data_IF_380465739904
#
_entry.id   IF_380465739904
#
_cell.length_a   1.000
_cell.length_b   1.000
_cell.length_c   1.000
_cell.angle_alpha   90.00
_cell.angle_beta   90.00
_cell.angle_gamma   90.00
#
_symmetry.space_group_name_H-M   'P 1'
#
loop_
_entity.id
_entity.type
_entity.pdbx_description
1 polymer ?
#
# COMPACT_ATOMS: atom_id res chain seq x y z
N UNK A 1 19.14 28.37 0.20
CA UNK A 1 17.69 27.78 -0.71
C UNK A 1 17.70 27.01 -1.83
N UNK A 2 18.16 27.87 -3.07
CA UNK A 2 18.82 27.03 -4.34
C UNK A 2 18.45 25.63 -4.34
N UNK A 3 20.09 25.15 -3.86
CA UNK A 3 20.73 24.19 -3.39
C UNK A 3 19.74 22.90 -2.96
N UNK A 4 19.25 23.53 -1.88
CA UNK A 4 18.23 22.31 -0.85
C UNK A 4 16.68 22.00 -1.72
N UNK A 5 16.93 22.90 -2.53
CA UNK A 5 15.44 22.65 -3.53
C UNK A 5 15.43 21.91 -5.04
N UNK A 6 16.72 22.07 -5.46
CA UNK A 6 17.43 21.36 -6.28
C UNK A 6 17.83 20.26 -6.15
N UNK A 7 18.46 19.91 -4.92
CA UNK A 7 18.79 18.32 -4.18
C UNK A 7 17.63 17.64 -4.10
N UNK A 8 16.55 18.18 -3.64
CA UNK A 8 15.19 17.72 -2.84
C UNK A 8 14.71 17.12 -4.16
N UNK A 9 14.53 17.73 -5.14
CA UNK A 9 13.59 17.62 -6.53
C UNK A 9 14.92 16.89 -7.41
N UNK A 10 15.90 17.19 -7.20
CA UNK A 10 17.09 15.97 -8.19
C UNK A 10 16.98 14.67 -7.58
N UNK A 11 16.94 14.50 -5.97
CA UNK A 11 16.86 13.34 -5.50
C UNK A 11 15.01 12.24 -5.55
N UNK A 12 14.25 13.49 -5.48
CA UNK A 12 12.74 12.35 -6.23
C UNK A 12 12.95 11.94 -7.56
N UNK A 13 13.35 12.72 -8.58
CA UNK A 13 12.95 12.93 -9.95
C UNK A 13 14.27 11.39 -10.33
N UNK A 14 15.42 11.63 -9.26
CA UNK A 14 16.42 10.67 -9.90
C UNK A 14 15.57 9.15 -9.01
N UNK A 15 15.26 9.25 -8.43
CA UNK A 15 14.40 7.81 -7.88
C UNK A 15 13.23 7.46 -8.43
N UNK A 16 12.39 8.34 -9.00
CA UNK A 16 11.62 8.41 -9.71
C UNK A 16 11.75 7.89 -11.05
N UNK A 17 12.64 8.11 -12.01
CA UNK A 17 13.63 7.00 -13.24
C UNK A 17 14.11 5.80 -12.62
N UNK A 18 14.63 5.69 -11.62
CA UNK A 18 15.31 4.17 -11.31
C UNK A 18 14.44 3.45 -11.50
N UNK A 19 13.22 4.01 -10.42
CA UNK A 19 11.85 2.76 -9.94
C UNK A 19 11.32 2.55 -11.53
N UNK A 20 10.64 3.76 -12.62
CA UNK A 20 10.67 3.59 -13.27
C UNK A 20 11.08 2.62 -14.47
N UNK A 21 12.58 2.61 -14.63
CA UNK A 21 13.64 1.81 -15.15
C UNK A 21 13.58 0.30 -14.54
N UNK A 22 13.62 0.44 -13.17
CA UNK A 22 13.67 -1.23 -12.56
C UNK A 22 12.39 -1.68 -12.83
N UNK A 23 11.00 -1.08 -13.09
CA UNK A 23 9.85 -1.99 -12.95
C UNK A 23 9.47 -1.72 -14.64
N UNK A 24 10.35 -1.45 -15.59
CA UNK A 24 10.44 -1.50 -17.21
C UNK A 24 11.10 -3.24 -17.00
N UNK A 25 12.18 -2.82 -16.65
CA UNK A 25 13.26 -4.13 -16.73
C UNK A 25 12.90 -5.59 -15.62
N UNK A 26 11.92 -5.32 -14.70
CA UNK A 26 11.18 -6.64 -14.23
C UNK A 26 9.99 -7.30 -15.18
N UNK A 27 9.17 -6.14 -16.09
CA UNK A 27 8.73 -6.44 -16.91
C UNK A 27 9.09 -7.84 -18.19
N UNK A 28 10.21 -7.16 -18.33
CA UNK A 28 11.17 -8.24 -19.36
C UNK A 28 11.46 -9.26 -18.58
N UNK A 29 11.51 -10.05 -17.18
CA UNK A 29 11.72 -10.56 -16.64
C UNK A 29 10.62 -12.18 -16.78
N UNK A 30 11.78 -13.15 -17.15
CA UNK A 30 10.88 -14.29 -17.32
C UNK A 30 9.98 -14.47 -16.25
N UNK A 31 8.59 -14.29 -16.36
CA UNK A 31 7.32 -14.43 -15.09
C UNK A 31 7.58 -15.75 -15.10
N UNK A 32 6.91 -16.46 -13.89
CA UNK A 32 6.70 -17.36 -13.11
C UNK A 32 6.00 -18.50 -14.18
N UNK A 33 6.46 -19.57 -14.68
CA UNK A 33 5.95 -20.43 -15.81
C UNK A 33 4.60 -21.39 -14.69
N UNK A 34 4.06 -21.62 -15.28
CA UNK A 34 2.31 -22.57 -14.74
C UNK A 34 2.99 -23.56 -14.58
N UNK A 35 2.65 -24.18 -13.36
CA UNK A 35 3.08 -25.63 -13.05
C UNK A 35 1.74 -26.36 -12.65
N UNK A 36 0.99 -26.44 -13.74
CA UNK A 36 -0.12 -27.77 -13.25
C UNK A 36 -0.41 -28.82 -12.49
N UNK A 37 0.75 -29.25 -12.40
CA UNK A 37 0.92 -30.43 -11.53
C UNK A 37 1.24 -29.88 -9.83
N UNK A 38 1.40 -28.63 -9.74
CA UNK A 38 1.35 -27.59 -8.12
C UNK A 38 0.76 -27.29 -7.79
N UNK A 39 -0.44 -28.23 -7.22
CA UNK A 39 -1.96 -27.38 -7.20
C UNK A 39 -2.27 -27.91 -5.25
N UNK A 40 -1.17 -27.30 -4.29
CA UNK A 40 -1.52 -27.73 -2.91
C UNK A 40 -2.94 -27.27 -2.44
N UNK A 41 -3.10 -27.66 -1.48
CA UNK A 41 -4.38 -26.85 -0.61
C UNK A 41 -3.87 -25.59 -0.05
N UNK A 42 -5.07 -25.05 -0.34
CA UNK A 42 -4.58 -23.46 -0.20
C UNK A 42 -5.50 -23.19 0.92
N UNK A 43 -5.25 -22.30 2.06
CA UNK A 43 -6.04 -21.84 2.73
C UNK A 43 -6.52 -20.12 2.71
N UNK A 44 -7.77 -19.74 2.10
CA UNK A 44 -8.27 -18.15 2.17
C UNK A 44 -8.31 -17.60 3.48
N UNK A 45 -7.50 -16.90 4.24
CA UNK A 45 -8.07 -15.88 5.23
C UNK A 45 -8.71 -14.75 5.44
N UNK A 46 -9.86 -14.59 5.88
CA UNK A 46 -10.42 -12.95 5.57
C UNK A 46 -11.08 -12.61 6.79
N UNK A 47 -10.24 -11.65 7.53
CA UNK A 47 -10.46 -11.28 8.67
C UNK A 47 -11.87 -10.24 8.85
N UNK A 48 -12.76 -9.75 9.24
CA UNK A 48 -13.74 -9.19 9.37
C UNK A 48 -13.94 -8.70 10.75
N UNK A 49 -14.48 -7.56 10.69
CA UNK A 49 -15.11 -6.48 11.41
C UNK A 49 -15.63 -5.19 11.48
N UNK A 50 -16.90 -5.80 11.03
CA UNK A 50 -17.95 -4.74 11.10
C UNK A 50 -17.63 -4.47 9.38
N UNK A 51 -18.14 -5.28 8.71
CA UNK A 51 -18.08 -5.41 6.91
C UNK A 51 -19.02 -5.76 6.09
N UNK A 52 -20.21 -5.88 7.08
CA UNK A 52 -22.09 -6.61 7.16
C UNK A 52 -22.36 -6.47 5.55
N UNK A 53 -22.06 -5.03 4.78
CA UNK A 53 -22.35 -4.27 3.15
C UNK A 53 -21.74 -5.17 2.45
N UNK A 54 -20.24 -5.44 2.61
CA UNK A 54 -19.44 -6.19 1.68
C UNK A 54 -18.94 -7.34 1.49
N UNK A 55 -18.72 -8.20 3.35
CA UNK A 55 -18.06 -9.56 3.33
C UNK A 55 -19.02 -10.28 2.76
N UNK A 56 -20.50 -10.15 2.55
CA UNK A 56 -20.71 -11.67 1.39
C UNK A 56 -19.85 -11.67 -0.06
N UNK A 57 -19.77 -10.42 -0.37
CA UNK A 57 -19.46 -10.04 -2.12
C UNK A 57 -17.69 -10.45 -2.03
N UNK A 58 -16.96 -10.60 -1.24
CA UNK A 58 -15.48 -10.91 -0.51
C UNK A 58 -15.68 -12.62 -0.64
N UNK A 59 -16.30 -12.83 -0.04
CA UNK A 59 -16.45 -14.32 0.25
C UNK A 59 -16.66 -15.20 -0.77
N UNK A 60 -17.69 -15.15 -1.60
CA UNK A 60 -18.24 -15.25 -2.67
C UNK A 60 -16.92 -14.92 -4.16
N UNK A 61 -16.59 -14.02 -4.05
CA UNK A 61 -15.56 -13.64 -5.37
C UNK A 61 -14.24 -14.96 -4.72
N UNK A 62 -14.15 -15.17 -3.19
CA UNK A 62 -13.22 -16.20 -2.85
C UNK A 62 -13.60 -17.68 -3.53
N UNK A 63 -14.67 -17.91 -3.19
CA UNK A 63 -15.14 -18.94 -3.42
C UNK A 63 -15.51 -19.34 -5.29
N UNK A 64 -15.30 -17.90 -5.81
CA UNK A 64 -15.49 -18.11 -7.42
C UNK A 64 -14.03 -18.20 -7.91
N UNK A 65 -13.21 -18.83 -7.41
CA UNK A 65 -11.80 -19.11 -7.91
C UNK A 65 -11.59 -20.00 -8.41
N UNK A 66 -10.62 -20.23 -9.94
CA UNK A 66 -10.82 -21.43 -10.86
C UNK A 66 -9.43 -22.10 -9.89
N UNK A 67 -9.12 -22.08 -8.70
CA UNK A 67 -7.74 -22.90 -8.15
C UNK A 67 -9.05 -23.80 -7.23
N UNK A 68 -8.23 -25.43 -7.62
CA UNK A 68 -9.16 -26.17 -7.68
C UNK A 68 -9.38 -26.95 -6.09
N UNK A 69 -8.04 -26.62 -5.39
CA UNK A 69 -7.71 -27.29 -3.86
C UNK A 69 -8.42 -25.92 -2.93
N UNK A 70 -9.11 -25.33 -2.77
CA UNK A 70 -9.34 -24.12 -1.90
C UNK A 70 -10.46 -24.37 -0.15
N UNK A 71 -10.10 -23.44 0.72
CA UNK A 71 -10.86 -23.64 1.78
C UNK A 71 -11.18 -21.83 2.53
N UNK A 72 -12.14 -21.66 2.78
CA UNK A 72 -11.89 -19.89 3.09
C UNK A 72 -12.28 -20.34 4.68
N UNK A 73 -11.66 -19.48 5.11
CA UNK A 73 -11.28 -19.56 6.73
C UNK A 73 -12.14 -17.78 6.89
N UNK A 74 -13.10 -17.16 7.56
CA UNK A 74 -13.74 -16.25 8.19
C UNK A 74 -13.32 -15.87 9.30
N UNK A 75 -13.05 -14.99 9.62
CA UNK A 75 -13.00 -14.92 11.14
C UNK A 75 -13.66 -13.37 12.12
N UNK A 76 -14.68 -13.47 12.24
CA UNK A 76 -15.48 -12.28 12.83
C UNK A 76 -14.78 -12.25 14.00
N UNK A 77 -13.88 -11.02 14.26
CA UNK A 77 -13.21 -9.90 14.89
C UNK A 77 -14.23 -9.34 16.14
N UNK A 78 -15.64 -9.92 16.70
CA UNK A 78 -16.59 -9.77 17.68
C UNK A 78 -17.21 -8.51 16.73
N UNK A 79 -17.73 -8.25 15.63
CA UNK A 79 -18.63 -7.25 14.73
C UNK A 79 -19.89 -6.83 15.74
N UNK A 80 -20.61 -5.74 15.42
CA UNK A 80 -21.76 -5.49 16.23
C UNK A 80 -22.74 -4.90 15.29
N UNK A 81 -22.36 -5.15 14.04
CA UNK A 81 -23.20 -4.52 12.80
C UNK A 81 -24.15 -5.36 11.87
N UNK A 82 -23.78 -6.30 12.34
CA UNK A 82 -24.50 -8.28 11.92
C UNK A 82 -23.88 -8.69 11.27
N UNK A 83 -22.74 -7.95 10.28
CA UNK A 83 -21.52 -9.04 10.16
C UNK A 83 -21.63 -10.69 10.28
N UNK A 84 -21.65 -11.02 11.67
CA UNK A 84 -21.89 -12.35 12.46
C UNK A 84 -22.87 -13.06 12.01
N UNK A 85 -24.21 -12.27 12.19
CA UNK A 85 -25.67 -12.83 11.56
C UNK A 85 -25.27 -13.55 10.03
N UNK A 86 -24.78 -12.73 9.18
CA UNK A 86 -24.93 -12.43 7.74
C UNK A 86 -24.15 -13.90 7.51
N UNK A 87 -23.03 -13.96 7.88
CA UNK A 87 -22.05 -14.85 7.25
C UNK A 87 -22.52 -16.00 8.29
N UNK A 88 -23.14 -16.29 9.25
CA UNK A 88 -23.60 -17.77 9.94
C UNK A 88 -24.70 -17.87 8.56
N UNK A 89 -25.54 -17.11 8.31
CA UNK A 89 -26.60 -17.45 7.06
C UNK A 89 -26.17 -17.50 6.04
N UNK A 90 -25.46 -16.74 5.54
CA UNK A 90 -24.74 -17.45 4.06
C UNK A 90 -24.13 -18.19 3.66
N UNK A 91 -23.18 -18.34 4.69
CA UNK A 91 -21.94 -19.45 4.96
C UNK A 91 -22.31 -20.63 5.47
N UNK A 92 -22.50 -20.39 6.79
CA UNK A 92 -22.65 -21.42 7.60
C UNK A 92 -22.83 -22.78 7.60
N UNK A 93 -23.69 -23.58 6.33
CA UNK A 93 -23.78 -24.50 5.79
C UNK A 93 -22.94 -25.04 4.63
N UNK A 94 -22.03 -23.86 4.09
CA UNK A 94 -21.18 -24.49 3.12
C UNK A 94 -19.83 -25.03 3.64
N UNK A 95 -19.68 -26.31 2.99
CA UNK A 95 -18.53 -27.01 3.67
C UNK A 95 -17.38 -26.36 2.95
N UNK A 96 -17.08 -25.46 1.80
CA UNK A 96 -16.10 -24.72 1.52
C UNK A 96 -16.00 -23.89 2.12
N UNK A 97 -16.33 -22.90 2.97
CA UNK A 97 -16.24 -22.05 4.27
C UNK A 97 -16.18 -22.25 5.89
N UNK A 98 -15.69 -21.97 6.65
CA UNK A 98 -15.47 -21.94 7.96
C UNK A 98 -15.42 -20.83 8.34
N UNK A 99 -16.65 -20.32 9.15
CA UNK A 99 -17.33 -19.29 10.04
C UNK A 99 -16.50 -19.30 11.34
N UNK A 100 -15.46 -18.43 11.96
CA UNK A 100 -15.09 -18.47 13.53
C UNK A 100 -15.45 -17.21 14.06
N UNK A 101 -16.37 -16.92 15.30
CA UNK A 101 -16.57 -15.75 15.86
C UNK A 101 -15.55 -15.72 17.23
N UNK A 102 -14.74 -14.48 17.45
CA UNK A 102 -14.38 -14.37 18.45
C UNK A 102 -14.74 -12.86 18.83
N UNK A 103 -14.31 -12.66 20.38
CA UNK A 103 -13.91 -11.05 20.73
C UNK A 103 -13.29 -10.81 19.99
N UNK A 104 -13.45 -9.04 19.97
CA UNK A 104 -12.26 -8.11 19.39
C UNK A 104 -10.91 -8.22 20.00
N UNK A 105 -10.45 -8.48 19.25
CA UNK A 105 -8.75 -8.07 19.58
C UNK A 105 -7.73 -7.67 18.36
N UNK A 106 -8.43 -6.86 17.14
CA UNK A 106 -8.01 -6.87 16.30
C UNK A 106 -7.65 -7.57 15.27
N UNK A 107 -7.09 -6.73 13.82
CA UNK A 107 -6.72 -7.79 12.07
C UNK A 107 -5.72 -8.74 12.54
N UNK A 108 -4.66 -8.61 13.40
CA UNK A 108 -3.58 -9.40 13.71
C UNK A 108 -3.81 -10.73 14.58
N UNK A 109 -4.68 -10.59 15.33
CA UNK A 109 -5.40 -11.86 16.31
C UNK A 109 -6.34 -12.69 15.94
N UNK A 110 -7.14 -12.18 15.14
CA UNK A 110 -7.64 -12.84 13.92
C UNK A 110 -7.34 -13.41 12.76
N UNK A 111 -6.12 -12.63 12.35
CA UNK A 111 -4.97 -13.43 11.24
C UNK A 111 -4.47 -14.83 12.10
N UNK A 112 -3.95 -14.51 12.98
CA UNK A 112 -2.76 -15.45 13.61
C UNK A 112 -3.98 -16.71 14.17
N UNK A 113 -5.61 -16.29 14.78
CA UNK A 113 -6.38 -17.11 14.71
C UNK A 113 -7.22 -18.43 13.32
N UNK A 114 -6.99 -17.28 12.33
CA UNK A 114 -7.23 -18.15 10.82
C UNK A 114 -6.01 -18.90 10.60
N UNK A 115 -4.57 -18.12 11.23
CA UNK A 115 -3.31 -19.39 10.64
C UNK A 115 -4.00 -20.47 11.64
N UNK A 116 -3.87 -20.59 12.83
CA UNK A 116 -4.18 -21.54 13.99
C UNK A 116 -4.92 -23.07 13.40
N UNK A 117 -6.11 -22.21 12.40
CA UNK A 117 -7.18 -23.06 11.73
C UNK A 117 -7.05 -23.35 10.58
N UNK A 118 -6.38 -22.96 10.23
CA UNK A 118 -5.88 -23.49 8.32
C UNK A 118 -4.75 -24.68 8.42
N UNK A 119 -5.55 -25.69 7.21
CA UNK A 119 -4.99 -26.71 6.84
C UNK A 119 -4.17 -26.94 6.09
N UNK A 120 -3.57 -25.42 5.32
CA UNK A 120 -2.36 -25.97 4.11
C UNK A 120 -1.06 -24.84 5.03
N UNK A 121 -0.18 -25.40 3.97
CA UNK A 121 1.04 -24.92 3.82
C UNK A 121 0.96 -23.80 3.13
N UNK A 122 0.23 -23.10 2.40
CA UNK A 122 0.00 -22.01 1.63
C UNK A 122 -1.22 -21.36 1.54
N UNK A 123 -1.16 -20.15 2.10
CA UNK A 123 -2.10 -18.90 2.67
C UNK A 123 -2.18 -17.67 1.67
N UNK A 124 -3.82 -17.89 1.82
CA UNK A 124 -4.16 -16.24 1.12
C UNK A 124 -4.57 -15.24 1.89
N UNK A 125 -4.45 -14.24 2.22
CA UNK A 125 -4.73 -13.50 3.01
C UNK A 125 -5.88 -12.25 1.87
N UNK A 126 -7.26 -12.08 2.60
CA UNK A 126 -7.89 -11.26 1.63
C UNK A 126 -8.67 -10.52 2.46
N UNK A 127 -8.15 -8.94 2.46
CA UNK A 127 -9.38 -8.17 3.17
C UNK A 127 -10.88 -8.42 2.90
N UNK A 128 -11.80 -7.73 4.13
CA UNK A 128 -13.40 -8.25 4.35
C UNK A 128 -13.56 -7.22 3.18
N UNK A 129 -12.96 -6.20 2.61
CA UNK A 129 -13.61 -4.94 1.27
C UNK A 129 -13.00 -5.71 0.29
N UNK A 130 -12.28 -6.68 0.04
CA UNK A 130 -11.67 -6.97 -1.19
C UNK A 130 -12.50 -7.96 -2.03
N UNK A 131 -12.54 -7.54 -2.96
CA UNK A 131 -12.82 -8.83 -4.10
C UNK A 131 -11.86 -8.98 -5.13
N UNK A 132 -11.17 -9.73 -5.50
CA UNK A 132 -10.81 -10.68 -5.95
C UNK A 132 -11.07 -11.41 -7.61
N UNK A 133 -10.17 -11.18 -8.57
CA UNK A 133 -11.00 -12.37 -9.63
C UNK A 133 -10.49 -13.96 -9.43
N UNK A 134 -11.31 -14.52 -10.74
CA UNK A 134 -11.48 -15.91 -10.12
C UNK A 134 -10.10 -16.42 -10.48
N UNK A 135 -8.95 -15.87 -11.30
CA UNK A 135 -7.69 -16.80 -11.14
C UNK A 135 -6.73 -16.06 -10.26
N UNK A 136 -6.98 -15.20 -9.66
CA UNK A 136 -5.99 -14.30 -8.94
C UNK A 136 -5.32 -15.14 -7.57
N UNK A 137 -5.75 -16.21 -7.20
CA UNK A 137 -5.43 -17.65 -5.97
C UNK A 137 -4.26 -18.31 -6.88
N UNK A 138 -4.59 -18.56 -7.94
CA UNK A 138 -3.85 -19.42 -8.73
C UNK A 138 -2.53 -18.69 -9.22
N UNK A 139 -2.72 -17.60 -9.82
CA UNK A 139 -1.64 -16.47 -10.34
C UNK A 139 -0.28 -16.49 -8.72
N UNK A 140 -0.95 -16.18 -7.47
CA UNK A 140 -0.43 -16.15 -6.41
C UNK A 140 0.37 -17.49 -6.23
N UNK A 141 -0.45 -18.35 -6.14
CA UNK A 141 0.15 -20.04 -5.79
C UNK A 141 1.48 -20.30 -6.50
N UNK A 142 1.35 -20.18 -7.97
CA UNK A 142 2.24 -20.67 -9.22
C UNK A 142 4.21 -20.04 -7.87
N UNK A 143 3.93 -19.31 -7.48
CA UNK A 143 5.25 -18.64 -7.47
C UNK A 143 5.87 -19.73 -6.15
N UNK A 144 4.95 -20.05 -5.27
CA UNK A 144 5.36 -20.97 -4.33
C UNK A 144 6.21 -22.37 -4.46
N UNK A 145 6.07 -22.58 -5.75
CA UNK A 145 7.02 -23.96 -6.34
C UNK A 145 8.74 -23.79 -5.73
N UNK A 146 8.67 -22.14 -6.30
CA UNK A 146 10.20 -21.93 -5.48
C UNK A 146 10.25 -22.46 -4.12
N UNK A 147 10.69 -22.75 -3.37
CA UNK A 147 10.65 -23.11 -1.78
C UNK A 147 11.45 -21.99 -1.30
N UNK A 148 12.17 -21.08 -1.91
CA UNK A 148 12.66 -19.73 -1.17
C UNK A 148 11.53 -18.84 -0.95
N UNK A 149 10.66 -19.04 -1.55
CA UNK A 149 9.44 -17.69 -1.62
C UNK A 149 8.63 -18.41 -0.29
N UNK A 150 8.95 -16.99 0.59
CA UNK A 150 8.02 -16.55 1.33
C UNK A 150 6.37 -16.09 1.76
N UNK A 151 6.47 -15.34 0.47
CA UNK A 151 5.48 -14.39 0.59
C UNK A 151 5.23 -13.53 -0.99
N UNK A 152 3.86 -13.55 -1.46
CA UNK A 152 3.85 -13.31 -3.04
C UNK A 152 2.99 -11.89 -2.57
N UNK A 153 3.18 -10.90 -2.67
CA UNK A 153 2.35 -9.60 -3.26
C UNK A 153 1.25 -9.38 -4.25
N UNK A 154 0.14 -9.32 -3.94
CA UNK A 154 -0.67 -9.53 -5.35
C UNK A 154 -0.84 -7.55 -5.83
N UNK A 155 -1.72 -7.79 -7.22
CA UNK A 155 -1.95 -6.35 -7.58
C UNK A 155 -3.09 -5.86 -6.86
N UNK A 156 -3.37 -4.79 -6.07
CA UNK A 156 -4.46 -4.60 -5.57
C UNK A 156 -4.84 -3.22 -6.50
N UNK A 157 -6.17 -3.14 -6.45
CA UNK A 157 -6.27 -1.67 -7.46
C UNK A 157 -7.53 -1.41 -6.48
N UNK A 158 -8.30 0.25 -6.73
CA UNK A 158 -9.41 0.63 -6.26
C UNK A 158 -10.36 0.55 -7.37
N UNK A 159 -12.09 -0.10 -6.56
CA UNK A 159 -12.96 -0.78 -7.45
C UNK A 159 -13.76 0.87 -7.01
N UNK A 160 -13.83 1.16 -6.37
CA UNK A 160 -15.19 2.52 -5.94
C UNK A 160 -14.31 3.55 -7.00
N UNK A 161 -14.65 4.03 -8.16
CA UNK A 161 -13.72 5.50 -8.77
C UNK A 161 -14.68 6.49 -9.10
N UNK A 162 -15.46 6.33 -7.93
CA UNK A 162 -16.70 7.12 -8.22
C UNK A 162 -16.52 8.68 -7.80
N UNK A 163 -15.85 9.15 -7.20
CA UNK A 163 -14.66 10.29 -6.59
C UNK A 163 -14.22 11.27 -7.43
N UNK A 164 -13.47 12.47 -7.07
CA UNK A 164 -11.98 12.90 -7.40
C UNK A 164 -11.22 12.20 -6.43
N UNK A 165 -11.69 12.04 -5.27
CA UNK A 165 -11.06 11.61 -4.00
C UNK A 165 -10.37 9.89 -3.73
N UNK A 166 -11.78 9.15 -4.48
CA UNK A 166 -11.47 7.72 -5.01
C UNK A 166 -10.69 7.33 -5.73
N UNK A 167 -10.49 8.32 -7.31
CA UNK A 167 -9.92 8.52 -8.15
C UNK A 167 -8.45 8.84 -8.22
N UNK A 168 -7.96 10.15 -7.08
CA UNK A 168 -6.73 10.07 -6.70
C UNK A 168 -6.26 8.99 -6.16
N UNK A 169 -6.65 7.95 -5.03
CA UNK A 169 -6.31 6.83 -4.96
C UNK A 169 -6.15 5.84 -5.84
N UNK A 170 -7.05 5.65 -6.64
CA UNK A 170 -6.84 4.78 -7.48
C UNK A 170 -4.93 4.60 -8.49
N UNK A 171 -5.03 6.44 -9.40
CA UNK A 171 -3.53 6.79 -9.51
C UNK A 171 -2.68 6.09 -8.30
N UNK A 172 -2.97 6.71 -7.09
CA UNK A 172 -1.82 6.44 -6.63
C UNK A 172 -1.48 4.98 -6.56
N UNK A 173 -2.38 4.34 -6.00
CA UNK A 173 -2.32 2.51 -6.49
C UNK A 173 -1.57 2.15 -7.28
N UNK A 174 -1.74 2.43 -8.54
CA UNK A 174 -0.91 2.57 -9.82
C UNK A 174 0.59 3.18 -9.56
N UNK A 175 0.36 4.62 -9.66
CA UNK A 175 1.61 5.11 -9.66
C UNK A 175 2.60 5.11 -8.76
N UNK A 176 2.23 4.24 -7.38
CA UNK A 176 2.94 4.53 -6.27
C UNK A 176 3.34 2.85 -6.29
N UNK A 177 1.99 2.42 -5.68
CA UNK A 177 2.59 1.05 -4.98
C UNK A 177 2.41 0.07 -5.26
N UNK A 178 1.92 -0.08 -6.91
CA UNK A 178 2.47 -1.27 -7.82
C UNK A 178 3.15 -1.25 -8.94
N UNK A 179 3.67 0.25 -9.25
CA UNK A 179 4.59 0.16 -9.75
C UNK A 179 5.92 0.02 -8.86
N UNK A 180 6.43 0.78 -7.38
CA UNK A 180 7.29 0.47 -6.60
C UNK A 180 7.49 -1.39 -6.22
N UNK A 181 6.50 -1.71 -5.94
CA UNK A 181 6.00 -3.22 -6.08
C UNK A 181 7.02 -4.11 -7.17
N UNK A 182 6.51 -3.84 -8.58
CA UNK A 182 7.49 -3.88 -9.57
C UNK A 182 9.01 -4.07 -9.51
N UNK A 183 9.15 -3.03 -9.36
CA UNK A 183 10.72 -2.11 -9.17
C UNK A 183 11.75 -3.06 -7.97
N UNK A 184 10.59 -3.13 -6.80
CA UNK A 184 11.22 -3.78 -5.87
C UNK A 184 11.37 -5.39 -6.11
N UNK A 185 10.21 -5.91 -6.60
CA UNK A 185 10.42 -7.55 -6.71
C UNK A 185 12.27 -7.85 -7.41
N UNK A 186 11.98 -6.83 -8.66
CA UNK A 186 13.41 -7.13 -9.43
C UNK A 186 14.85 -7.22 -7.94
N UNK A 187 14.78 -6.38 -7.19
CA UNK A 187 15.77 -6.61 -6.08
C UNK A 187 15.13 -7.27 -4.80
N UNK A 188 14.28 -7.94 -5.25
CA UNK A 188 14.39 -8.96 -3.88
C UNK A 188 13.87 -8.46 -2.37
N UNK A 189 13.74 -6.89 -2.70
CA UNK A 189 13.31 -5.78 -1.69
C UNK A 189 11.85 -5.62 -1.77
N UNK A 190 11.07 -5.62 -1.73
CA UNK A 190 9.68 -5.60 -1.62
C UNK A 190 9.29 -4.64 -0.32
N UNK A 191 8.72 -3.80 0.06
CA UNK A 191 8.87 -3.35 1.78
C UNK A 191 7.75 -3.38 2.09
N UNK A 192 6.53 -4.10 1.47
CA UNK A 192 5.19 -4.36 2.03
C UNK A 192 3.91 -5.00 0.76
N UNK A 193 3.95 -6.39 1.69
CA UNK A 193 3.29 -7.41 1.27
C UNK A 193 1.75 -6.97 1.72
N UNK A 194 0.40 -6.57 1.15
CA UNK A 194 -0.36 -5.75 1.16
C UNK A 194 -1.52 -6.68 2.04
N UNK A 195 -2.17 -6.42 3.04
CA UNK A 195 -2.89 -7.09 3.39
C UNK A 195 -4.22 -7.74 2.64
N UNK A 196 -4.58 -6.72 1.99
CA UNK A 196 -5.81 -6.85 1.13
C UNK A 196 -5.79 -7.85 -0.12
N UNK A 197 -4.76 -8.29 -0.40
CA UNK A 197 -4.59 -9.17 -1.40
C UNK A 197 -3.17 -9.61 -1.49
N UNK A 198 -2.66 -11.10 -0.80
CA UNK A 198 -1.66 -11.74 -0.61
C UNK A 198 -1.48 -12.73 -0.88
N UNK A 199 -0.01 -14.32 -0.57
CA UNK A 199 -0.50 -15.08 -0.30
C UNK A 199 1.58 -15.61 0.45
N UNK A 200 0.84 -16.69 1.54
CA UNK A 200 2.11 -16.39 2.40
C UNK A 200 2.27 -18.11 2.43
N UNK A 201 3.94 -18.57 2.69
CA UNK A 201 4.54 -19.67 2.96
C UNK A 201 3.91 -19.02 4.66
N UNK A 202 3.03 -20.90 4.91
CA UNK A 202 2.63 -20.83 6.52
C UNK A 202 3.93 -21.20 7.52
N UNK A 203 5.11 -21.96 6.79
CA UNK A 203 6.48 -21.93 7.24
C UNK A 203 6.79 -20.73 7.89
N UNK A 204 7.02 -19.53 6.89
CA UNK A 204 7.69 -17.94 6.67
C UNK A 204 7.51 -17.58 8.08
N UNK A 205 5.73 -17.53 7.45
CA UNK A 205 4.79 -16.54 8.76
C UNK A 205 5.55 -17.06 10.29
N UNK A 206 5.70 -18.68 10.74
CA UNK A 206 5.75 -19.43 11.80
C UNK A 206 7.22 -18.88 12.44
N UNK A 207 8.09 -18.75 11.09
CA UNK A 207 9.54 -18.04 11.81
C UNK A 207 9.83 -17.55 11.80
N UNK A 208 9.09 -16.03 11.15
CA UNK A 208 8.43 -14.86 12.07
C UNK A 208 7.95 -14.66 13.27
N UNK A 209 7.34 -15.51 14.05
CA UNK A 209 7.02 -15.36 15.40
C UNK A 209 5.22 -14.93 14.67
N UNK A 210 4.82 -15.13 13.78
CA UNK A 210 3.13 -14.92 13.33
C UNK A 210 3.03 -13.49 13.15
N UNK A 211 1.56 -13.31 12.65
CA UNK A 211 1.00 -11.80 12.57
C UNK A 211 1.34 -11.20 14.44
N UNK A 212 1.83 -9.99 13.84
CA UNK A 212 2.02 -9.49 15.55
C UNK A 212 1.09 -8.02 15.30
N UNK A 213 0.73 -7.57 16.75
CA UNK A 213 0.17 -6.75 16.94
C UNK A 213 1.18 -5.46 17.62
N UNK A 214 2.40 -5.38 17.43
CA UNK A 214 3.41 -4.71 17.98
C UNK A 214 2.75 -3.41 16.81
N UNK A 215 2.64 -3.29 15.87
CA UNK A 215 2.47 -2.59 14.82
C UNK A 215 1.32 -2.20 13.97
N UNK A 216 0.67 -0.82 13.64
CA UNK A 216 -0.46 -1.02 13.26
C UNK A 216 -0.06 -1.10 11.49
N UNK A 217 0.39 -1.71 11.37
CA UNK A 217 0.65 -2.45 9.89
C UNK A 217 1.31 -3.39 9.86
N UNK A 218 0.47 -4.56 10.27
CA UNK A 218 1.33 -5.73 10.74
C UNK A 218 1.43 -6.13 9.30
N UNK A 219 1.18 -6.23 8.42
CA UNK A 219 1.69 -6.69 6.83
C UNK A 219 3.11 -5.85 6.94
N UNK A 220 3.18 -4.76 6.69
CA UNK A 220 4.54 -4.12 6.83
C UNK A 220 5.57 -4.84 7.49
N UNK A 221 4.92 -5.58 8.76
CA UNK A 221 6.03 -5.33 9.94
C UNK A 221 6.02 -7.05 9.81
N UNK A 222 5.38 -8.03 9.26
CA UNK A 222 5.27 -9.37 8.70
C UNK A 222 6.41 -9.37 7.40
N UNK A 223 6.46 -8.60 6.32
CA UNK A 223 6.87 -8.46 5.37
C UNK A 223 9.05 -8.29 5.50
N UNK A 224 8.83 -7.43 6.67
CA UNK A 224 9.62 -6.73 6.63
C UNK A 224 10.74 -8.38 7.62
N UNK A 225 10.09 -8.63 8.97
CA UNK A 225 10.34 -10.14 9.41
C UNK A 225 10.72 -11.12 8.84
N UNK A 226 9.91 -11.38 7.40
CA UNK A 226 10.41 -12.76 6.75
C UNK A 226 11.24 -12.44 6.04
N UNK A 227 11.57 -10.88 5.38
CA UNK A 227 12.78 -10.68 4.87
C UNK A 227 14.39 -10.74 5.56
N UNK A 228 13.96 -10.48 6.79
CA UNK A 228 14.84 -10.54 8.04
C UNK A 228 15.36 -12.11 8.32
N UNK A 229 14.15 -12.70 8.11
CA UNK A 229 14.62 -14.92 8.19
C UNK A 229 15.23 -14.89 6.90
N UNK A 230 15.06 -14.16 5.83
CA UNK A 230 16.09 -15.04 4.58
C UNK A 230 15.19 -15.51 3.15
N UNK A 231 13.80 -15.50 3.27
CA UNK A 231 12.89 -15.91 2.91
C UNK A 231 12.95 -14.48 1.48
N UNK A 232 12.40 -14.85 0.14
CA UNK A 232 12.34 -14.52 -1.09
C UNK A 232 10.78 -13.76 -0.69
N UNK A 233 10.91 -12.40 -1.33
CA UNK A 233 9.12 -12.27 -1.22
C UNK A 233 9.25 -11.33 -3.26
N UNK A 234 8.50 -11.95 -3.42
CA UNK A 234 7.70 -11.98 -4.92
C UNK A 234 6.70 -10.92 -5.18
N UNK A 235 6.19 -10.12 -6.91
CA UNK A 235 5.17 -9.64 -6.80
C UNK A 235 4.51 -10.49 -7.93
N UNK A 236 3.11 -10.28 -7.88
CA UNK A 236 2.17 -10.94 -9.45
C UNK A 236 1.53 -9.52 -9.62
N UNK A 237 1.75 -9.32 -10.73
CA UNK A 237 1.00 -8.72 -11.90
C UNK A 237 -0.53 -9.03 -12.02
N UNK A 238 -0.48 -9.98 -12.17
CA UNK A 238 -1.72 -10.84 -12.66
C UNK A 238 -2.78 -11.45 -11.59
N UNK A 239 -2.68 -11.11 -10.62
CA UNK A 239 -3.12 -11.40 -9.59
C UNK A 239 -4.43 -10.21 -8.64
N UNK A 240 -5.01 -9.99 -9.45
CA UNK A 240 -5.70 -9.31 -9.00
C UNK A 240 -6.76 -9.42 -8.29
N UNK A 241 -7.15 -7.92 -7.08
CA UNK A 241 -7.79 -7.87 -6.04
C UNK A 241 -8.23 -6.68 -6.58
N UNK A 242 -9.68 -6.44 -5.83
CA UNK A 242 -10.39 -5.45 -6.22
C UNK A 242 -10.43 -4.65 -4.38
N UNK A 243 -10.50 -2.88 -4.30
CA UNK A 243 -10.58 -2.94 -2.50
C UNK A 243 -11.01 -1.44 -3.14
N UNK A 244 -12.44 -1.37 -2.07
CA UNK A 244 -12.84 -0.21 -1.78
C UNK A 244 -11.84 0.90 -1.54
N UNK A 245 -11.97 2.13 -1.70
CA UNK A 245 -10.74 3.43 -1.22
C UNK A 245 -12.06 4.25 -0.68
N UNK A 246 -11.87 4.61 0.85
CA UNK A 246 -11.83 6.08 1.68
C UNK A 246 -12.67 6.95 0.52
N UNK A 247 -14.24 7.46 0.73
CA UNK A 247 -14.97 8.13 -0.09
C UNK A 247 -14.86 9.37 0.38
N UNK A 248 -14.47 9.62 1.73
CA UNK A 248 -14.56 10.91 2.56
C UNK A 248 -12.68 10.95 2.87
N UNK A 249 -12.51 12.49 2.84
CA UNK A 249 -11.04 13.13 3.52
C UNK A 249 -11.26 12.61 5.07
N UNK A 250 -12.48 12.55 5.50
CA UNK A 250 -11.79 11.98 6.78
C UNK A 250 -11.33 10.81 7.17
N UNK A 251 -12.51 9.81 6.59
CA UNK A 251 -11.78 8.78 6.19
C UNK A 251 -10.27 8.32 5.59
N UNK A 252 -10.27 8.89 4.58
CA UNK A 252 -8.68 8.64 4.26
C UNK A 252 -7.69 9.31 5.29
N UNK A 253 -7.60 10.13 5.57
CA UNK A 253 -7.12 10.91 6.69
C UNK A 253 -6.32 9.67 7.86
N UNK A 254 -7.66 9.02 8.35
CA UNK A 254 -7.97 8.22 9.19
C UNK A 254 -6.89 6.79 8.98
N UNK A 255 -7.62 6.18 7.55
CA UNK A 255 -6.49 5.22 6.78
C UNK A 255 -5.03 5.44 6.97
N UNK A 256 -5.19 6.54 6.09
CA UNK A 256 -3.42 6.80 5.44
C UNK A 256 -2.71 7.35 6.46
N UNK A 257 -3.05 7.85 8.15
CA UNK A 257 -2.47 7.92 9.25
C UNK A 257 -1.83 6.88 9.84
N UNK A 258 -2.41 5.53 10.09
CA UNK A 258 -2.56 4.19 10.40
C UNK A 258 -1.42 3.80 9.26
N UNK A 259 -1.61 3.61 8.31
CA UNK A 259 -0.48 3.69 7.47
C UNK A 259 0.96 3.89 7.70
N UNK A 260 1.00 5.26 7.73
CA UNK A 260 2.10 6.01 7.97
C UNK A 260 2.43 6.19 9.57
N UNK A 261 1.97 5.86 10.60
CA UNK A 261 2.68 5.38 11.64
C UNK A 261 2.57 3.83 12.08
N UNK A 262 2.42 2.90 11.15
CA UNK A 262 2.75 2.04 11.21
C UNK A 262 4.10 1.48 10.27
N UNK A 263 4.19 2.19 9.60
CA UNK A 263 5.21 2.55 8.22
C UNK A 263 6.30 2.73 9.44
N UNK A 264 6.53 4.12 10.24
CA UNK A 264 7.22 4.34 11.25
C UNK A 264 7.53 3.19 12.01
N UNK A 265 6.42 2.85 12.71
CA UNK A 265 6.40 1.73 13.67
C UNK A 265 7.78 0.82 13.32
N UNK A 266 7.25 0.31 12.19
CA UNK A 266 7.89 -0.82 11.56
C UNK A 266 9.10 -0.84 10.95
N UNK A 267 9.34 0.57 10.79
CA UNK A 267 10.39 1.08 10.58
C UNK A 267 11.61 1.10 11.64
N UNK A 268 11.39 1.80 12.39
CA UNK A 268 11.98 1.80 14.18
C UNK A 268 12.16 0.43 14.93
N UNK A 269 11.24 -0.55 14.52
CA UNK A 269 11.59 -1.61 14.99
C UNK A 269 12.38 -2.75 14.37
N UNK A 270 13.02 -2.47 12.92
CA UNK A 270 13.66 -2.72 12.64
C UNK A 270 14.95 -2.16 12.21
N UNK A 271 14.79 -0.91 12.44
CA UNK A 271 16.08 0.00 12.36
C UNK A 271 17.58 -0.63 11.97
N UNK A 272 18.10 -2.03 13.39
CA UNK A 272 19.13 -2.42 13.22
C UNK A 272 19.49 -2.94 11.97
N UNK A 273 18.66 -3.02 11.00
CA UNK A 273 18.50 -3.60 9.97
C UNK A 273 19.43 -3.04 9.08
N UNK A 274 19.65 -1.46 8.89
CA UNK A 274 20.15 -0.46 8.38
C UNK A 274 21.53 -0.44 8.20
N UNK A 275 21.77 -0.79 6.80
CA UNK A 275 23.37 -0.36 6.28
C UNK A 275 23.93 -2.07 6.28
N UNK A 276 23.36 -2.82 7.34
CA UNK A 276 23.85 -4.15 7.44
C UNK A 276 24.32 -5.67 6.39
N UNK A 277 25.17 -5.80 5.76
CA UNK A 277 25.23 -6.39 4.60
C UNK A 277 24.26 -8.53 4.64
N UNK A 278 24.11 -8.07 5.90
CA UNK A 278 23.53 -9.80 6.51
C UNK A 278 21.91 -9.96 5.46
N UNK A 279 21.24 -8.55 5.86
CA UNK A 279 20.06 -8.64 5.46
C UNK A 279 19.94 -7.66 4.04
N UNK A 280 21.10 -7.68 2.77
CA UNK A 280 21.41 -7.39 1.40
C UNK A 280 20.70 -6.06 1.39
N UNK A 281 19.92 -6.10 0.50
CA UNK A 281 18.69 -4.71 -0.24
C UNK A 281 17.83 -4.78 0.38
N UNK A 282 17.55 -5.32 1.42
CA UNK A 282 16.39 -4.99 2.65
C UNK A 282 17.02 -3.85 3.53
N UNK A 283 18.51 -3.72 3.97
CA UNK A 283 19.46 -3.22 4.77
C UNK A 283 19.91 -1.69 3.92
N UNK A 284 20.38 -2.07 2.48
CA UNK A 284 20.62 -1.02 2.05
C UNK A 284 20.06 -0.37 0.90
N UNK A 285 18.44 -0.90 0.74
CA UNK A 285 17.74 -0.29 -0.26
C UNK A 285 16.20 -0.07 0.59
N UNK A 286 15.38 -1.15 0.82
CA UNK A 286 14.25 -0.66 1.34
C UNK A 286 14.16 0.17 2.14
N UNK A 287 14.84 -0.06 3.33
CA UNK A 287 15.02 0.61 4.09
C UNK A 287 14.97 1.93 4.33
N UNK A 288 16.41 2.54 3.74
CA UNK A 288 16.78 3.45 3.39
C UNK A 288 15.60 4.44 2.23
N UNK A 289 15.10 3.40 1.12
CA UNK A 289 13.75 4.16 0.38
C UNK A 289 12.58 4.56 1.61
N UNK A 290 12.43 3.61 2.33
CA UNK A 290 11.15 4.38 3.61
C UNK A 290 11.61 5.28 4.31
N UNK A 291 12.94 5.31 5.23
CA UNK A 291 13.32 6.47 5.67
C UNK A 291 13.54 7.71 5.02
N UNK A 292 13.88 7.82 3.44
CA UNK A 292 14.06 8.68 2.94
C UNK A 292 12.84 9.51 2.32
N UNK A 293 12.63 8.47 1.00
CA UNK A 293 11.81 9.22 0.60
C UNK A 293 9.76 8.69 1.11
N UNK A 294 9.88 7.77 1.98
CA UNK A 294 8.47 8.22 2.80
C UNK A 294 8.14 8.95 3.87
N UNK A 295 9.19 8.98 5.12
CA UNK A 295 9.27 10.24 5.85
C UNK A 295 10.01 11.19 5.84
N UNK A 296 11.45 11.28 5.77
CA UNK A 296 12.23 12.14 5.62
C UNK A 296 11.97 13.39 4.53
N UNK A 297 12.16 13.13 3.13
CA UNK A 297 12.13 14.16 2.27
C UNK A 297 10.16 14.93 2.22
N UNK A 298 9.16 14.00 2.37
CA UNK A 298 7.62 14.62 2.52
C UNK A 298 7.60 15.41 3.95
N UNK A 299 8.36 15.53 4.72
CA UNK A 299 8.41 16.24 5.59
C UNK A 299 8.72 17.64 5.52
N UNK A 300 9.96 17.90 4.95
CA UNK A 300 10.42 18.93 3.86
C UNK A 300 9.79 19.58 2.91
N UNK A 301 8.64 18.65 1.92
CA UNK A 301 8.06 19.22 0.80
C UNK A 301 6.99 19.98 0.96
N UNK A 302 6.37 20.41 2.36
CA UNK A 302 5.77 21.80 2.11
C UNK A 302 6.53 22.92 2.47
N UNK A 303 7.79 23.13 2.88
CA UNK A 303 8.15 24.12 3.08
C UNK A 303 8.64 24.42 1.48
N UNK A 304 9.23 23.37 0.68
CA UNK A 304 9.62 23.45 -0.72
C UNK A 304 8.23 24.33 -1.06
N UNK A 305 7.00 23.44 -1.41
CA UNK A 305 6.02 24.28 -2.02
C UNK A 305 5.75 25.55 -1.42
N UNK A 306 5.67 25.90 -0.10
CA UNK A 306 5.70 27.38 0.38
C UNK A 306 6.83 28.34 -0.12
N UNK A 307 7.90 27.80 -0.52
CA UNK A 307 8.71 28.52 -0.96
C UNK A 307 8.77 28.63 -2.27
N UNK A 308 8.35 27.95 -3.29
CA UNK A 308 7.98 27.87 -4.28
C UNK A 308 7.28 29.11 -4.40
N UNK A 309 5.94 28.94 -4.27
CA UNK A 309 4.89 29.52 -4.43
C UNK A 309 5.03 31.14 -3.51
N UNK A 310 5.77 31.25 -2.85
CA UNK A 310 6.23 32.53 -2.17
C UNK A 310 6.77 33.54 -3.39
N UNK A 311 8.31 32.95 -3.93
CA UNK A 311 9.07 33.32 -4.53
C UNK A 311 7.84 33.73 -6.17
N UNK A 312 7.20 32.99 -6.55
CA UNK A 312 5.98 33.23 -7.73
C UNK A 312 5.22 34.42 -7.81
N UNK A 313 4.55 34.45 -5.91
CA UNK A 313 3.78 35.44 -5.62
C UNK A 313 4.78 36.57 -6.10
N UNK A 314 6.40 37.25 -5.34
CA UNK A 314 6.80 38.10 -5.27
C UNK A 314 7.41 38.69 -6.33
N UNK A 315 7.67 37.07 -7.41
CA UNK A 315 8.12 38.20 -8.92
C UNK A 315 6.97 38.60 -9.76
N UNK A 316 5.31 38.21 -9.94
CA UNK A 316 4.23 38.30 -9.85
C UNK A 316 4.11 40.43 -9.05
N UNK A 317 4.58 40.36 -8.00
CA UNK A 317 4.23 41.41 -7.63
C UNK A 317 5.51 42.70 -8.16
N UNK A 318 6.80 41.83 -8.34
CA UNK A 318 7.57 43.00 -9.02
C UNK A 318 7.28 43.67 -10.46
N UNK A 319 6.63 42.51 -11.12
CA UNK A 319 5.82 42.91 -12.30
C UNK A 319 4.98 43.66 -12.24
N UNK A 320 3.99 44.30 -11.59
CA UNK A 320 3.60 45.10 -11.14
C UNK A 320 3.70 46.39 -10.25
N UNK A 321 5.26 46.62 -10.53
CA UNK A 321 5.97 47.78 -10.08
C UNK A 321 5.80 48.18 -8.72
N UNK A 322 5.47 47.36 -7.65
CA UNK A 322 5.64 47.62 -6.33
C UNK A 322 7.00 47.70 -6.18
N UNK A 323 7.63 48.98 -5.57
CA UNK A 323 9.01 48.72 -5.97
C UNK A 323 9.60 48.41 -4.55
N UNK A 324 8.67 48.54 -3.60
CA UNK A 324 9.50 48.30 -2.00
C UNK A 324 9.23 46.65 -1.06
N UNK A 325 9.06 45.79 -1.84
CA UNK A 325 9.68 44.81 -1.52
C UNK A 325 10.61 44.60 -1.16
N UNK A 326 11.43 43.65 -0.55
CA UNK A 326 12.60 43.35 -0.26
C UNK A 326 13.20 41.89 -1.29
N UNK A 327 13.70 42.31 -2.50
CA UNK A 327 14.05 41.21 -3.25
C UNK A 327 15.31 40.20 -2.65
N UNK A 328 14.24 39.35 -1.65
CA UNK A 328 14.90 38.00 -1.59
C UNK A 328 15.32 36.96 -3.10
N UNK A 329 14.28 37.29 -3.84
CA UNK A 329 14.88 36.11 -4.89
C UNK A 329 15.28 37.24 -6.20
N UNK A 330 16.02 36.70 -7.30
CA UNK A 330 16.59 37.16 -8.41
C UNK A 330 15.49 36.99 -9.71
N UNK A 331 15.15 37.53 -10.41
CA UNK A 331 14.38 37.19 -11.10
C UNK A 331 14.97 35.94 -12.55
N UNK A 332 16.15 35.32 -12.08
CA UNK A 332 16.65 34.28 -12.47
C UNK A 332 16.46 33.45 -11.49
N UNK A 333 16.56 33.80 -10.15
CA UNK A 333 16.59 32.32 -8.81
C UNK A 333 15.04 31.81 -9.50
N UNK A 334 14.44 32.98 -9.73
CA UNK A 334 12.59 32.32 -10.04
C UNK A 334 12.47 31.71 -11.26
N UNK A 335 13.27 31.82 -12.30
CA UNK A 335 13.12 31.42 -13.13
C UNK A 335 13.93 30.12 -13.41
N UNK A 336 14.59 29.73 -12.91
CA UNK A 336 15.58 28.31 -12.65
C UNK A 336 14.55 27.60 -11.57
N UNK A 337 14.01 28.04 -10.70
CA UNK A 337 12.78 27.28 -9.60
C UNK A 337 11.88 26.72 -10.59
N UNK A 338 11.06 27.80 -11.68
CA UNK A 338 10.25 27.16 -12.68
C UNK A 338 10.72 26.22 -13.27
N UNK A 339 11.87 26.43 -13.57
CA UNK A 339 12.35 25.02 -14.59
C UNK A 339 12.60 24.10 -14.25
N UNK A 340 13.11 24.17 -13.03
CA UNK A 340 13.40 22.59 -12.15
C UNK A 340 11.86 21.85 -11.96
N UNK A 341 11.11 22.92 -11.48
CA UNK A 341 9.48 22.43 -11.21
C UNK A 341 8.79 21.85 -12.38
N UNK A 342 8.99 22.69 -13.67
CA UNK A 342 8.02 21.56 -14.55
C UNK A 342 8.91 20.72 -15.58
N UNK A 343 10.38 20.43 -14.87
CA UNK A 343 10.74 19.47 -15.27
C UNK A 343 10.41 18.25 -14.31
N UNK A 344 10.54 18.43 -13.29
CA UNK A 344 9.86 17.27 -12.21
C UNK A 344 8.70 17.24 -12.23
N UNK A 345 7.66 17.99 -12.77
CA UNK A 345 6.19 17.45 -13.30
C UNK A 345 6.24 16.86 -14.23
N UNK A 346 7.04 17.32 -14.76
CA UNK A 346 7.81 16.05 -16.82
C UNK A 346 7.75 14.35 -16.67
N UNK A 347 8.84 14.67 -15.18
CA UNK A 347 9.11 13.21 -14.80
C UNK A 347 8.55 12.02 -13.96
N UNK A 348 7.62 13.30 -13.17
CA UNK A 348 6.31 12.51 -12.31
C UNK A 348 5.62 11.84 -13.27
N UNK A 349 5.05 12.99 -14.62
CA UNK A 349 3.91 12.36 -15.74
C UNK A 349 4.46 11.42 -16.24
N UNK A 350 5.79 11.21 -16.90
CA UNK A 350 6.07 10.32 -17.58
C UNK A 350 6.41 9.07 -16.54
N UNK A 351 6.66 8.99 -15.43
CA UNK A 351 6.75 7.80 -14.19
C UNK A 351 5.36 7.48 -14.45
N UNK A 352 4.33 7.88 -14.53
CA UNK A 352 3.06 7.99 -14.35
C UNK A 352 2.19 6.82 -15.94
N UNK A 353 3.00 7.53 -16.80
CA UNK A 353 2.76 7.06 -18.10
C UNK A 353 3.12 5.26 -17.95
N UNK A 354 4.56 5.43 -17.44
CA UNK A 354 4.69 4.20 -17.59
C UNK A 354 4.30 3.26 -16.43
N UNK A 355 3.72 4.01 -15.62
CA UNK A 355 2.84 2.68 -14.42
C UNK A 355 1.91 2.21 -15.41
N UNK A 356 1.12 3.44 -16.16
CA UNK A 356 -0.12 2.79 -17.05
C UNK A 356 0.17 1.96 -17.98
N UNK A 357 1.38 1.87 -18.50
CA UNK A 357 1.56 1.05 -19.43
C UNK A 357 2.03 -0.03 -19.42
N UNK A 358 2.21 -0.49 -17.82
CA UNK A 358 2.83 -1.32 -17.36
C UNK A 358 1.55 -2.39 -16.29
N UNK A 359 0.43 -1.63 -16.46
CA UNK A 359 -1.35 -1.98 -15.83
C UNK A 359 -1.85 -2.78 -17.16
N UNK A 360 -2.51 -3.83 -16.75
CA UNK A 360 -3.31 -4.38 -17.64
C UNK A 360 -4.83 -3.61 -17.32
N UNK A 361 -5.30 -3.41 -18.30
CA UNK A 361 -6.86 -2.91 -17.69
C UNK A 361 -6.84 -1.52 -17.16
N UNK A 362 -6.00 -1.07 -17.26
CA UNK A 362 -6.41 0.56 -16.35
C UNK A 362 -6.94 1.73 -17.00
N UNK A 363 -8.04 2.51 -16.73
CA UNK A 363 -8.28 3.41 -17.39
C UNK A 363 -7.27 5.25 -17.62
N UNK A 364 -6.70 5.03 -18.40
CA UNK A 364 -5.62 6.41 -19.21
C UNK A 364 -6.85 7.50 -18.43
N UNK A 365 -8.27 7.79 -18.27
CA UNK A 365 -8.94 8.94 -17.76
C UNK A 365 -8.49 9.15 -16.40
N UNK A 366 -7.64 8.51 -15.37
CA UNK A 366 -7.33 8.12 -14.48
C UNK A 366 -6.07 9.18 -14.57
N UNK A 367 -5.59 9.85 -15.33
CA UNK A 367 -4.25 10.82 -15.75
C UNK A 367 -4.64 12.05 -15.34
N UNK A 368 -5.77 12.35 -15.92
CA UNK A 368 -6.46 13.50 -15.49
C UNK A 368 -6.38 14.68 -14.12
N UNK A 369 -6.59 13.65 -13.39
CA UNK A 369 -6.51 13.75 -11.13
C UNK A 369 -5.37 14.43 -11.25
N UNK A 370 -3.96 13.98 -11.74
CA UNK A 370 -2.71 14.10 -11.91
C UNK A 370 -2.59 15.63 -11.61
N UNK A 371 -2.59 16.51 -12.71
CA UNK A 371 -2.60 17.88 -12.60
C UNK A 371 -3.16 18.53 -11.06
N UNK A 372 -4.00 18.22 -10.33
CA UNK A 372 -4.60 18.31 -9.25
C UNK A 372 -4.23 18.00 -7.98
N UNK A 373 -3.61 16.53 -8.05
CA UNK A 373 -3.56 15.92 -7.41
C UNK A 373 -2.02 16.51 -6.41
N UNK A 374 -1.45 17.05 -6.74
CA UNK A 374 -0.53 18.20 -5.72
C UNK A 374 -0.89 19.11 -5.29
N UNK A 375 -2.00 19.71 -5.69
CA UNK A 375 -2.70 20.97 -4.45
C UNK A 375 -3.45 20.64 -3.96
N UNK A 376 -3.79 19.18 -3.96
CA UNK A 376 -5.00 18.84 -2.79
C UNK A 376 -4.88 17.50 -1.62
N UNK A 377 -4.44 16.60 -2.89
CA UNK A 377 -4.63 15.22 -2.87
C UNK A 377 -3.14 15.21 -1.86
N UNK A 378 -2.32 15.73 -1.86
CA UNK A 378 -0.55 15.65 -1.80
C UNK A 378 -0.83 16.38 -0.31
N UNK A 379 -1.34 17.58 -0.32
CA UNK A 379 -1.47 18.27 1.09
C UNK A 379 -2.02 17.55 1.89
N UNK A 380 -2.87 17.23 1.95
CA UNK A 380 -3.35 16.11 2.98
C UNK A 380 -2.72 15.17 3.69
N UNK A 381 -1.61 14.28 2.60
CA UNK A 381 -1.01 13.39 3.09
C UNK A 381 0.23 14.09 3.82
N UNK A 382 0.81 15.51 3.51
CA UNK A 382 1.74 16.13 4.43
C UNK A 382 1.03 16.40 5.89
N UNK A 383 -0.24 17.00 6.28
CA UNK A 383 -0.70 16.61 7.12
C UNK A 383 -0.91 15.24 8.17
N UNK A 384 -0.78 14.22 7.24
CA UNK A 384 -1.34 12.97 8.03
C UNK A 384 0.44 12.60 8.46
N UNK A 385 1.21 12.55 7.62
CA UNK A 385 2.53 12.31 7.97
C UNK A 385 3.03 13.48 9.29
N UNK A 386 2.92 14.61 9.39
CA UNK A 386 2.89 15.34 10.47
C UNK A 386 2.22 14.72 11.59
N UNK A 387 1.23 14.58 11.61
CA UNK A 387 0.13 14.03 13.01
C UNK A 387 0.63 12.57 13.26
N UNK A 388 1.16 11.90 11.99
CA UNK A 388 1.59 10.56 12.75
C UNK A 388 3.33 10.55 13.47
N UNK A 389 4.41 11.87 12.54
CA UNK A 389 5.48 11.85 13.29
C UNK A 389 5.10 12.75 14.83
N UNK A 390 4.22 13.44 15.07
CA UNK A 390 3.64 14.07 16.83
C UNK A 390 3.54 13.24 17.20
N UNK A 391 2.72 12.24 16.92
CA UNK A 391 1.88 11.06 17.61
C UNK A 391 3.20 10.16 18.29
N UNK A 392 4.34 9.65 17.27
CA UNK A 392 5.54 8.76 17.39
C UNK A 392 6.19 9.38 18.62
N UNK A 393 6.61 10.85 18.26
CA UNK A 393 7.19 11.59 19.49
C UNK A 393 6.60 11.79 20.99
N UNK A 394 5.58 12.01 20.88
CA UNK A 394 4.85 12.54 22.01
C UNK A 394 4.65 10.93 22.24
N UNK A 395 5.27 9.91 22.06
CA UNK A 395 4.80 8.07 22.58
C UNK A 395 3.09 7.85 22.97
N UNK A 396 2.63 8.82 21.89
CA UNK A 396 0.70 7.81 22.06
C UNK A 396 1.00 6.75 21.57
N UNK A 397 -0.05 5.73 22.24
CA UNK A 397 -0.28 4.06 22.06
C UNK A 397 -0.88 4.91 20.79
N UNK A 398 -0.69 4.28 19.91
CA UNK A 398 -1.96 4.12 19.09
C UNK A 398 -1.62 2.23 18.38
N UNK A 399 -3.02 1.72 18.78
CA UNK A 399 -3.03 0.34 18.63
C UNK A 399 -4.22 -0.20 17.55
N UNK A 400 -4.67 -0.79 17.38
CA UNK A 400 -5.59 -1.98 17.02
C UNK A 400 -7.16 -1.78 17.59
N UNK A 401 -7.28 -1.53 19.15
CA UNK A 401 -8.16 -0.90 19.93
C UNK A 401 -8.34 0.42 19.72
N UNK A 402 -9.46 0.21 19.40
CA UNK A 402 -10.03 1.64 19.11
C UNK A 402 -10.10 2.14 17.31
N UNK A 403 -9.89 1.73 16.50
CA UNK A 403 -10.00 1.93 15.24
C UNK A 403 -11.78 1.66 14.74
N UNK A 404 -12.38 2.68 15.03
CA UNK A 404 -13.38 2.35 15.28
C UNK A 404 -13.88 2.21 13.39
N UNK A 405 -14.44 1.20 12.49
CA UNK A 405 -14.65 1.08 11.21
C UNK A 405 -15.17 1.67 10.48
N UNK A 406 -15.19 2.37 9.09
CA UNK A 406 -15.71 3.57 8.63
C UNK A 406 -17.13 2.88 8.28
N UNK A 407 -18.65 3.49 8.24
CA UNK A 407 -19.43 3.15 7.62
C UNK A 407 -19.08 3.87 6.29
N UNK A 408 -19.76 3.08 5.12
CA UNK A 408 -19.36 3.78 3.79
C UNK A 408 -20.65 4.68 4.04
N UNK A 409 -20.83 5.61 2.71
CA UNK A 409 -21.82 6.84 2.99
C UNK A 409 -22.85 6.40 1.86
N UNK A 410 -22.91 5.02 1.84
CA UNK A 410 -24.11 4.77 0.86
C UNK A 410 -24.84 4.37 1.51
N UNK A 411 -25.73 4.38 3.26
CA UNK A 411 -26.22 3.71 3.84
C UNK A 411 -27.37 4.98 3.92
N UNK A 412 -26.60 6.02 4.10
CA UNK A 412 -27.37 7.42 4.76
C UNK A 412 -28.64 7.55 3.59
N UNK A 413 -29.32 7.08 2.94
CA UNK A 413 -30.43 7.16 1.93
C UNK A 413 -30.71 5.63 0.91
N UNK A 414 -31.14 5.15 2.00
CA UNK A 414 -32.76 4.18 1.43
C UNK A 414 -33.13 4.61 2.50
#
# INVERSE_FOLDING_TARGET
>A
MAFIFVLGIGLVSCRAIVIGVLAIIEKFRAGPTDHPDFQPLVSVLIPAYNEADVIVYTVNSALESDYPKLEVIVIDDGSTDGTAELLDEQFGRNPAVRVIHQPNQGKPAALSHALAEASSGILVTIDADTAVEPDAVSKLVRHFVNPRVGAVAGNVKVGNRISWLTRWQALEYVTSQNLEKRAFDLLNCIPVVPGALSAWRAEAINEAGGFSAETVAEDTDLTITIRRAGWDITYDEEAIGWTDAPETASALVKQRFRWTFGTLQSFWKHRDTLGRTKYGTLGWIALPNIFLFQLLLPLFSPVIDLLFLGSLAMWGLSLLHFTHIPQFWTAADVQRSLVFFIGFMLIDFLTCVVAFTLERHEDWSLLWPLLLQRFYYRQMMYVVLFRAVMGAVQGKPVGWRGVEPEIPAHVAHT
#
